data_IF_071427914905
#
_entry.id   IF_071427914905
#
_cell.length_a   1.000
_cell.length_b   1.000
_cell.length_c   1.000
_cell.angle_alpha   90.00
_cell.angle_beta   90.00
_cell.angle_gamma   90.00
#
_symmetry.space_group_name_H-M   'P 1'
#
loop_
_entity.id
_entity.type
_entity.pdbx_description
1 polymer ?
#
# COMPACT_ATOMS: atom_id res chain seq x y z
N UNK A 1 -10.68 -28.22 -1.82
CA UNK A 1 -10.89 -26.86 -0.76
C UNK A 1 -10.57 -25.78 -1.68
N UNK A 2 -11.18 -24.76 -1.74
CA UNK A 2 -10.64 -23.52 -2.88
C UNK A 2 -9.63 -22.90 -1.72
N UNK A 3 -8.65 -21.95 -2.54
CA UNK A 3 -7.77 -21.49 -1.72
C UNK A 3 -7.86 -20.84 -0.83
N UNK A 4 -7.63 -20.40 0.33
CA UNK A 4 -7.75 -19.63 1.66
C UNK A 4 -7.01 -18.48 0.82
N UNK A 5 -6.93 -17.36 0.45
CA UNK A 5 -6.57 -16.27 0.05
C UNK A 5 -6.69 -15.30 0.90
N UNK A 6 -5.62 -14.03 1.20
CA UNK A 6 -5.05 -13.24 1.87
C UNK A 6 -5.32 -11.74 1.03
N UNK A 7 -5.49 -10.84 1.60
CA UNK A 7 -5.58 -9.46 0.91
C UNK A 7 -4.96 -8.39 1.97
N UNK A 8 -4.37 -7.36 1.09
CA UNK A 8 -4.14 -6.14 1.42
C UNK A 8 -4.31 -5.32 0.54
N UNK A 9 -4.58 -4.03 1.57
CA UNK A 9 -5.58 -2.80 0.94
C UNK A 9 -4.41 -1.92 0.95
N UNK A 10 -3.66 -0.99 -0.20
CA UNK A 10 -2.47 -0.18 0.40
C UNK A 10 -3.14 1.48 -1.02
N UNK A 11 -2.51 2.21 -0.71
CA UNK A 11 -2.32 3.29 -2.04
C UNK A 11 -1.71 3.30 -2.85
N UNK A 12 -1.88 3.63 -4.14
CA UNK A 12 -0.72 3.57 -4.75
C UNK A 12 0.46 3.94 -4.78
N UNK A 13 0.32 5.32 -4.34
CA UNK A 13 1.70 5.81 -3.75
C UNK A 13 2.58 4.70 -2.62
N UNK A 14 1.99 4.08 -1.87
CA UNK A 14 2.93 2.46 -1.20
C UNK A 14 3.45 1.94 -2.45
N UNK A 15 2.58 1.15 -3.20
CA UNK A 15 3.31 0.35 -4.49
C UNK A 15 4.20 1.07 -5.42
N UNK A 16 4.29 2.73 -5.48
CA UNK A 16 5.16 3.18 -6.35
C UNK A 16 6.58 3.54 -5.14
N UNK A 17 6.35 3.56 -4.26
CA UNK A 17 7.95 4.00 -3.14
C UNK A 17 8.32 2.22 -3.26
N UNK A 18 7.36 1.20 -2.82
CA UNK A 18 8.20 0.04 -2.52
C UNK A 18 8.67 -0.24 -3.72
N UNK A 19 8.09 0.23 -5.12
CA UNK A 19 8.64 -0.87 -7.02
C UNK A 19 9.98 0.05 -6.83
N UNK A 20 10.28 1.50 -6.72
CA UNK A 20 11.27 2.07 -6.85
C UNK A 20 12.05 2.31 -6.12
N UNK A 21 12.01 2.49 -4.87
CA UNK A 21 12.76 3.02 -3.88
C UNK A 21 13.35 1.57 -2.46
N UNK A 22 12.97 0.76 -2.54
CA UNK A 22 12.53 -0.25 -1.63
C UNK A 22 12.71 -2.06 -2.43
N UNK A 23 13.29 -1.69 -3.72
CA UNK A 23 13.85 -2.85 -4.58
C UNK A 23 12.44 -4.20 -4.63
N UNK A 24 11.44 -3.29 -4.97
CA UNK A 24 10.55 -4.16 -5.18
C UNK A 24 9.58 -5.16 -3.90
N UNK A 25 10.18 -4.67 -2.52
CA UNK A 25 9.70 -5.49 -1.83
C UNK A 25 8.64 -4.43 -1.17
N UNK A 26 7.27 -5.23 -0.36
CA UNK A 26 6.22 -4.31 -0.16
C UNK A 26 5.94 -4.68 1.33
N UNK A 27 6.22 -4.18 2.31
CA UNK A 27 5.42 -3.77 3.80
C UNK A 27 3.98 -4.17 3.58
N UNK A 28 3.42 -5.19 4.39
CA UNK A 28 1.99 -5.17 3.79
C UNK A 28 1.22 -5.99 4.94
N UNK A 29 0.46 -5.40 5.50
CA UNK A 29 -0.80 -6.26 6.31
C UNK A 29 -1.84 -7.29 5.68
N UNK A 30 -2.23 -8.23 6.04
CA UNK A 30 -2.90 -9.08 4.74
C UNK A 30 -3.37 -9.82 5.52
N UNK A 31 -5.29 -9.75 5.20
CA UNK A 31 -6.21 -10.64 5.89
C UNK A 31 -6.73 -11.19 5.52
N UNK A 32 -7.82 -11.77 5.87
CA UNK A 32 -8.75 -13.03 5.31
C UNK A 32 -9.99 -12.91 6.44
N UNK A 33 -11.38 -12.95 5.28
CA UNK A 33 -11.57 -13.17 3.77
C UNK A 33 -11.09 -11.56 3.49
N UNK A 34 -11.43 -11.30 2.02
CA UNK A 34 -12.11 -10.08 1.46
C UNK A 34 -13.13 -9.28 2.23
N UNK A 35 -14.50 -10.40 1.77
CA UNK A 35 -15.83 -9.59 2.38
C UNK A 35 -15.98 -10.35 4.20
N UNK A 36 -15.40 -9.72 5.01
CA UNK A 36 -15.71 -10.28 5.86
C UNK A 36 -16.62 -10.09 6.86
N UNK A 37 -17.63 -11.37 6.78
CA UNK A 37 -19.07 -11.24 7.32
C UNK A 37 -18.59 -11.43 8.96
N UNK A 38 -19.06 -10.91 10.30
CA UNK A 38 -19.17 -11.36 11.33
C UNK A 38 -17.90 -11.76 12.31
N UNK A 39 -16.76 -11.46 11.27
CA UNK A 39 -15.20 -11.23 12.08
C UNK A 39 -14.86 -10.37 12.69
N UNK A 40 -13.87 -11.11 13.65
CA UNK A 40 -13.66 -10.50 15.17
C UNK A 40 -12.17 -9.38 14.53
N UNK A 41 -11.89 -9.74 13.42
CA UNK A 41 -10.71 -8.50 12.35
C UNK A 41 -11.18 -6.95 12.53
N UNK A 42 -10.69 -6.37 13.24
CA UNK A 42 -10.97 -4.57 13.81
C UNK A 42 -10.89 -4.42 11.80
N UNK A 43 -11.36 -2.96 11.88
CA UNK A 43 -11.32 -2.35 10.75
C UNK A 43 -10.06 -1.62 9.98
N UNK A 44 -9.14 -1.66 10.74
CA UNK A 44 -7.75 -1.62 10.32
C UNK A 44 -7.01 -3.01 9.38
N UNK A 45 -8.18 -4.46 9.69
CA UNK A 45 -7.82 -5.39 9.44
C UNK A 45 -8.52 -5.66 8.53
N UNK A 46 -9.50 -5.37 8.07
CA UNK A 46 -10.25 -5.78 6.80
C UNK A 46 -10.43 -4.97 5.57
N UNK A 47 -9.46 -6.03 4.35
CA UNK A 47 -9.43 -5.44 3.29
C UNK A 47 -10.26 -4.38 2.47
N UNK A 48 -11.48 -4.92 2.43
CA UNK A 48 -12.68 -4.24 1.93
C UNK A 48 -12.92 -2.66 2.58
N UNK A 49 -12.86 -2.48 3.95
CA UNK A 49 -12.97 -1.41 4.53
C UNK A 49 -11.93 -0.31 4.09
N UNK A 50 -10.54 -0.69 4.67
CA UNK A 50 -9.62 -0.05 4.26
C UNK A 50 -9.64 0.45 2.73
N UNK A 51 -10.14 -0.52 1.66
CA UNK A 51 -10.44 0.06 0.27
C UNK A 51 -11.26 1.37 0.35
N UNK A 52 -12.10 1.14 0.86
CA UNK A 52 -13.43 2.20 1.02
C UNK A 52 -12.45 3.88 1.77
N UNK A 53 -12.08 3.32 2.78
CA UNK A 53 -11.44 4.20 3.25
C UNK A 53 -10.58 5.31 2.42
N UNK A 54 -9.85 4.64 1.79
CA UNK A 54 -8.75 5.23 0.38
C UNK A 54 -9.73 5.73 -0.94
N UNK A 55 -11.01 4.91 -0.99
CA UNK A 55 -11.22 5.17 -2.40
C UNK A 55 -12.72 6.46 -2.18
N UNK A 56 -13.48 6.69 -0.97
CA UNK A 56 -14.01 7.70 -0.81
C UNK A 56 -13.68 9.22 -0.73
N UNK A 57 -12.46 9.15 -0.27
CA UNK A 57 -11.58 10.54 -0.02
C UNK A 57 -11.29 10.87 -1.46
N UNK A 58 -10.83 10.11 -2.15
CA UNK A 58 -9.79 10.03 -4.10
C UNK A 58 -11.17 10.41 -4.18
N UNK A 59 -12.59 9.80 -4.34
CA UNK A 59 -13.36 9.70 -5.32
C UNK A 59 -14.06 11.21 -4.99
N UNK A 60 -13.78 11.99 -4.18
CA UNK A 60 -14.78 12.72 -3.61
C UNK A 60 -14.09 14.08 -3.46
N UNK A 61 -12.68 13.78 -3.88
CA UNK A 61 -11.03 14.66 -3.68
C UNK A 61 -11.45 15.32 -2.43
N UNK A 62 -11.35 14.78 -1.45
CA UNK A 62 -11.68 15.63 -0.11
C UNK A 62 -9.87 15.41 0.47
N UNK A 63 -9.36 16.69 0.89
CA UNK A 63 -8.21 17.30 1.06
C UNK A 63 -8.62 17.04 2.46
N UNK A 64 -9.09 16.98 3.33
CA UNK A 64 -9.78 17.19 4.36
C UNK A 64 -9.58 15.69 5.51
N UNK A 65 -9.77 14.76 4.54
CA UNK A 65 -9.60 13.15 5.40
C UNK A 65 -8.98 13.22 6.51
N UNK A 66 -9.68 12.84 7.48
CA UNK A 66 -8.39 12.40 8.85
C UNK A 66 -7.85 11.03 8.45
N UNK A 67 -8.40 10.20 7.62
CA UNK A 67 -7.85 8.34 7.33
C UNK A 67 -6.40 8.61 6.72
N UNK A 68 -6.80 9.70 5.17
CA UNK A 68 -5.71 10.35 5.08
C UNK A 68 -4.71 10.84 5.04
N UNK A 69 -4.78 12.34 6.24
CA UNK A 69 -3.68 12.80 7.22
C UNK A 69 -2.92 11.66 7.73
N UNK A 70 -3.74 10.45 8.40
CA UNK A 70 -3.15 9.45 9.22
C UNK A 70 -2.20 8.78 8.48
N UNK A 71 -2.53 8.12 7.16
CA UNK A 71 -1.96 7.03 6.12
C UNK A 71 -0.44 8.04 6.21
N UNK A 72 -0.93 9.49 5.51
CA UNK A 72 0.79 10.53 5.32
C UNK A 72 1.62 10.09 6.64
N UNK A 73 1.14 10.73 7.74
CA UNK A 73 2.02 10.24 9.01
C UNK A 73 2.81 8.85 9.11
N UNK A 74 1.62 7.82 8.81
CA UNK A 74 2.44 6.68 8.85
C UNK A 74 3.76 6.41 7.71
N UNK A 75 3.15 6.75 6.92
CA UNK A 75 4.20 6.78 5.55
C UNK A 75 5.33 7.07 5.57
N UNK A 76 5.23 8.41 6.24
CA UNK A 76 6.29 9.53 6.76
C UNK A 76 7.25 8.77 7.45
N UNK A 77 6.40 8.28 8.76
CA UNK A 77 7.55 7.29 9.60
C UNK A 77 7.86 5.99 9.21
N UNK A 78 7.23 4.94 8.23
CA UNK A 78 7.80 4.04 7.36
C UNK A 78 9.30 4.51 7.24
N UNK A 79 9.41 5.88 5.77
CA UNK A 79 9.93 5.71 5.00
C UNK A 79 11.19 6.57 6.26
N UNK A 80 11.06 7.45 7.26
CA UNK A 80 12.29 7.80 8.03
C UNK A 80 12.71 6.39 9.18
N UNK A 81 12.38 5.07 8.69
CA UNK A 81 12.65 4.23 10.05
C UNK A 81 13.36 3.13 9.07
N UNK A 82 13.60 3.54 7.14
CA UNK A 82 13.82 2.35 6.69
C UNK A 82 15.42 3.08 6.03
N UNK A 83 16.27 3.51 7.09
CA UNK A 83 17.54 4.48 6.99
C UNK A 83 18.24 3.33 6.22
N UNK A 84 18.03 2.32 6.49
CA UNK A 84 19.58 1.02 6.30
C UNK A 84 19.47 0.86 4.38
N UNK A 85 17.79 0.97 4.03
CA UNK A 85 17.56 1.07 2.08
C UNK A 85 17.61 2.06 1.16
N UNK A 86 17.71 3.29 2.35
CA UNK A 86 17.69 4.23 1.37
C UNK A 86 18.45 5.44 1.64
N UNK A 87 19.46 6.21 0.94
CA UNK A 87 20.21 7.40 1.29
C UNK A 87 19.33 8.06 1.81
N UNK A 88 20.15 9.05 2.86
CA UNK A 88 19.65 10.16 3.43
C UNK A 88 18.94 11.45 2.58
N UNK A 89 19.41 11.62 0.97
CA UNK A 89 18.79 12.16 0.13
C UNK A 89 17.47 11.82 -0.09
N UNK A 90 16.72 10.37 -0.31
CA UNK A 90 16.15 9.48 -0.74
C UNK A 90 15.01 9.85 0.48
N UNK A 91 15.73 9.79 1.10
CA UNK A 91 14.69 9.56 2.78
C UNK A 91 13.90 10.74 2.80
N UNK A 92 14.58 12.07 2.65
CA UNK A 92 14.12 13.10 3.09
C UNK A 92 13.09 13.64 1.87
N UNK A 93 13.23 13.19 0.85
CA UNK A 93 12.19 13.77 -0.42
C UNK A 93 11.03 12.53 -0.29
N UNK A 94 11.36 11.39 -0.08
CA UNK A 94 10.38 10.60 -0.25
C UNK A 94 9.54 10.77 1.12
N UNK A 95 10.07 11.84 2.51
CA UNK A 95 9.29 12.05 3.52
C UNK A 95 8.36 13.01 2.84
N UNK A 96 9.03 13.92 2.33
CA UNK A 96 8.07 15.43 1.98
C UNK A 96 7.02 14.95 1.12
N UNK A 97 7.43 13.73 0.00
CA UNK A 97 6.47 13.52 -1.25
C UNK A 97 5.07 12.99 -0.46
N UNK A 98 5.88 11.63 0.83
CA UNK A 98 4.17 11.72 1.54
C UNK A 98 3.34 12.21 2.61
N UNK A 99 4.55 13.21 2.80
CA UNK A 99 3.24 14.60 3.98
C UNK A 99 2.69 15.50 2.29
N UNK A 100 2.61 15.45 1.34
CA UNK A 100 2.28 15.97 0.65
C UNK A 100 1.61 15.78 -1.24
N UNK A 101 2.15 14.75 -1.51
CA UNK A 101 1.62 13.96 -2.32
C UNK A 101 0.07 14.19 -3.32
N UNK A 102 -0.28 14.41 -4.26
CA UNK A 102 -1.67 14.52 -4.50
C UNK A 102 -2.59 13.48 -3.68
N UNK A 103 -4.13 13.77 -3.71
CA UNK A 103 -5.03 12.50 -3.20
C UNK A 103 -5.04 11.61 -4.40
N UNK A 104 -4.83 12.24 -5.48
CA UNK A 104 -4.68 10.95 -7.02
C UNK A 104 -3.86 10.03 -6.79
N UNK A 105 -2.93 10.01 -5.64
CA UNK A 105 -1.78 8.74 -5.52
C UNK A 105 -2.82 7.85 -4.21
N UNK A 106 -3.75 8.02 -3.36
CA UNK A 106 -4.03 7.42 -2.74
C UNK A 106 -4.84 6.50 -3.46
N UNK A 107 -5.45 6.14 -4.57
CA UNK A 107 -6.13 5.48 -4.94
C UNK A 107 -5.83 4.14 -4.90
N UNK A 108 -7.02 2.96 -4.23
CA UNK A 108 -6.22 1.73 -3.68
C UNK A 108 -5.94 0.53 -4.63
N UNK A 109 -5.31 -0.08 -4.44
CA UNK A 109 -4.75 -1.16 -4.71
C UNK A 109 -4.61 -2.09 -3.92
N UNK A 110 -4.96 -3.23 -4.48
CA UNK A 110 -5.67 -4.48 -3.74
C UNK A 110 -4.54 -5.62 -3.89
N UNK A 111 -3.63 -6.47 -2.97
CA UNK A 111 -3.13 -7.36 -3.46
C UNK A 111 -4.23 -8.58 -3.56
N UNK A 112 -3.98 -10.02 -3.61
CA UNK A 112 -4.00 -10.67 -3.13
C UNK A 112 -2.88 -12.23 -2.98
N UNK A 113 -2.95 -12.52 -1.74
CA UNK A 113 -1.71 -13.39 -1.27
C UNK A 113 -2.42 -14.70 -1.07
N UNK A 114 -1.35 -15.58 -1.67
CA UNK A 114 -1.38 -16.92 -1.38
C UNK A 114 -0.36 -17.38 -0.25
N UNK A 115 -0.84 -17.40 0.84
CA UNK A 115 0.52 -17.62 2.29
C UNK A 115 0.92 -19.08 2.30
N UNK A 116 0.05 -20.52 1.51
CA UNK A 116 0.46 -21.24 1.20
C UNK A 116 2.13 -21.19 0.36
N UNK A 117 2.61 -20.19 -0.19
CA UNK A 117 3.61 -19.99 -0.76
C UNK A 117 4.76 -19.03 0.03
N UNK A 118 4.25 -18.59 0.89
CA UNK A 118 5.09 -17.31 1.82
C UNK A 118 5.75 -18.04 2.74
N UNK A 119 7.32 -17.98 2.74
CA UNK A 119 7.64 -18.69 3.89
C UNK A 119 7.16 -18.21 5.25
N UNK A 120 7.14 -19.11 5.85
CA UNK A 120 6.37 -19.36 7.67
C UNK A 120 6.83 -18.02 8.32
N UNK A 121 8.57 -18.15 8.41
CA UNK A 121 9.21 -16.82 9.17
C UNK A 121 9.27 -15.96 8.87
N UNK A 122 8.58 -15.39 7.82
CA UNK A 122 8.04 -14.13 7.46
C UNK A 122 6.43 -13.63 7.72
N UNK A 123 5.55 -15.05 8.29
CA UNK A 123 4.14 -14.52 8.70
C UNK A 123 4.25 -13.49 10.36
N UNK A 124 4.70 -12.76 10.35
CA UNK A 124 4.49 -11.61 11.72
C UNK A 124 2.89 -11.56 12.49
N UNK A 125 2.67 -12.63 13.08
CA UNK A 125 1.82 -11.22 13.95
C UNK A 125 1.89 -10.42 14.92
N UNK A 126 0.96 -9.59 14.97
CA UNK A 126 0.93 -8.14 15.64
C UNK A 126 -0.25 -7.89 15.96
N UNK A 127 -0.31 -7.03 16.84
CA UNK A 127 -1.95 -6.28 17.70
C UNK A 127 -2.87 -7.14 17.68
N UNK A 128 -3.91 -6.61 16.47
CA UNK A 128 -4.87 -7.50 16.68
C UNK A 128 -5.18 -9.12 16.42
N UNK A 129 -3.88 -9.83 15.78
CA UNK A 129 -3.82 -10.83 15.18
C UNK A 129 -2.99 -11.61 16.63
N UNK A 130 -3.31 -11.37 17.20
CA UNK A 130 -2.75 -11.51 18.52
C UNK A 130 -3.69 -11.80 19.59
N UNK A 131 -5.16 -11.38 19.37
CA UNK A 131 -6.06 -11.85 20.51
C UNK A 131 -7.14 -12.37 18.91
N UNK A 132 -6.48 -13.13 18.13
CA UNK A 132 -7.54 -13.64 16.67
C UNK A 132 -7.92 -12.99 16.06
N UNK A 133 -7.71 -12.11 15.53
CA UNK A 133 -8.07 -11.48 14.38
C UNK A 133 -7.23 -12.21 13.22
N UNK A 134 -7.38 -12.57 11.51
CA UNK A 134 -7.05 -13.14 10.88
C UNK A 134 -6.15 -12.44 10.00
N UNK A 135 -5.06 -11.58 10.61
CA UNK A 135 -3.81 -11.06 9.90
C UNK A 135 -2.70 -11.29 10.20
N UNK A 136 -1.99 -10.89 8.97
CA UNK A 136 -0.59 -11.09 9.33
C UNK A 136 0.55 -9.94 8.91
N UNK A 137 1.83 -9.38 9.18
CA UNK A 137 2.83 -8.90 8.55
C UNK A 137 3.84 -9.68 8.28
N UNK A 138 3.72 -8.91 6.76
CA UNK A 138 4.70 -9.37 6.28
C UNK A 138 5.58 -8.55 5.09
N UNK A 139 6.85 -7.98 6.13
CA UNK A 139 7.68 -7.16 5.96
C UNK A 139 8.36 -6.59 4.86
N UNK A 140 8.58 -7.93 3.95
CA UNK A 140 9.71 -7.51 2.45
C UNK A 140 8.28 -8.36 1.56
N UNK A 141 7.20 -8.55 0.84
CA UNK A 141 6.56 -9.38 0.31
C UNK A 141 7.19 -8.71 -0.83
N UNK A 142 7.23 -10.14 -1.98
CA UNK A 142 7.97 -9.82 -3.23
C UNK A 142 6.97 -9.93 -4.81
N UNK A 143 6.91 -8.78 -5.51
CA UNK A 143 6.02 -8.62 -6.71
C UNK A 143 5.48 -9.76 -7.45
N UNK A 144 6.29 -10.93 -7.18
CA UNK A 144 5.96 -12.26 -8.08
C UNK A 144 5.08 -12.84 -6.67
N UNK A 145 4.89 -12.49 -5.25
CA UNK A 145 4.42 -13.26 -4.46
C UNK A 145 2.70 -12.77 -4.25
N UNK A 146 2.35 -11.85 -5.01
CA UNK A 146 0.93 -11.40 -5.02
C UNK A 146 0.60 -11.27 -6.18
N UNK A 147 -1.42 -11.28 -6.68
CA UNK A 147 -1.12 -10.59 -7.24
C UNK A 147 -2.02 -9.28 -7.36
N UNK A 148 -2.34 -8.72 -7.83
CA UNK A 148 -3.01 -7.37 -7.90
C UNK A 148 -4.67 -7.43 -8.26
N UNK A 149 -5.46 -7.57 -7.59
CA UNK A 149 -6.98 -7.65 -7.97
C UNK A 149 -7.83 -6.37 -8.23
N UNK A 150 -7.11 -5.59 -8.17
CA UNK A 150 -8.25 -4.08 -8.48
C UNK A 150 -7.05 -2.60 -8.51
N UNK A 151 -6.75 -2.57 -9.52
CA UNK A 151 -5.91 -1.35 -9.54
C UNK A 151 -6.38 -1.26 -11.14
N UNK A 152 -7.35 -0.14 -11.47
CA UNK A 152 -7.48 0.55 -12.94
C UNK A 152 -6.58 1.75 -13.19
N UNK A 153 -5.54 1.96 -13.90
CA UNK A 153 -4.85 2.73 -14.65
C UNK A 153 -5.72 3.84 -15.30
N UNK A 154 -6.98 3.39 -15.98
CA UNK A 154 -7.88 4.49 -16.63
C UNK A 154 -8.70 4.88 -15.97
N UNK A 155 -9.13 4.57 -14.78
CA UNK A 155 -10.57 5.06 -13.65
C UNK A 155 -10.29 6.53 -14.09
N UNK A 156 -11.44 7.30 -14.04
CA UNK A 156 -11.77 8.19 -14.70
C UNK A 156 -11.19 9.51 -12.85
N UNK A 157 -10.15 10.58 -13.50
CA UNK A 157 -9.99 10.93 -12.50
C UNK A 157 -7.88 10.55 -12.35
N UNK A 158 -7.94 9.74 -12.77
CA UNK A 158 -6.26 9.42 -12.20
C UNK A 158 -5.28 9.74 -13.56
N UNK A 159 -4.61 10.52 -13.38
CA UNK A 159 -3.33 11.13 -14.18
C UNK A 159 -3.13 10.14 -15.18
N UNK A 160 -2.47 10.85 -16.52
CA UNK A 160 -1.88 10.01 -17.49
C UNK A 160 -0.64 9.26 -17.21
N UNK A 161 0.20 9.42 -16.11
CA UNK A 161 1.60 9.05 -15.68
C UNK A 161 1.16 7.93 -14.73
N UNK A 162 0.02 7.45 -14.23
CA UNK A 162 -0.61 6.37 -13.64
C UNK A 162 0.40 4.88 -14.34
N UNK A 163 -0.12 4.83 -15.76
CA UNK A 163 0.28 3.79 -16.43
C UNK A 163 1.71 3.98 -16.42
N UNK A 164 2.54 5.09 -16.80
CA UNK A 164 3.85 4.63 -16.75
C UNK A 164 4.90 4.67 -15.72
N UNK A 165 4.16 4.87 -14.45
CA UNK A 165 4.75 4.43 -12.84
C UNK A 165 4.04 2.96 -12.72
N UNK A 166 3.15 2.27 -13.33
CA UNK A 166 2.49 1.08 -13.19
C UNK A 166 3.18 0.36 -14.28
N UNK A 167 3.96 0.68 -14.81
CA UNK A 167 4.57 -0.34 -16.08
C UNK A 167 6.16 -0.60 -15.56
N UNK A 168 6.48 0.56 -14.61
CA UNK A 168 8.08 -0.11 -14.04
C UNK A 168 8.81 1.03 -15.02
N UNK A 169 8.59 1.52 -15.98
CA UNK A 169 9.62 2.08 -17.18
C UNK A 169 10.14 3.69 -16.97
N UNK A 170 9.93 3.78 -15.63
CA UNK A 170 10.41 5.11 -15.42
C UNK A 170 12.08 5.04 -14.45
N UNK A 171 12.71 5.92 -14.87
CA UNK A 171 13.94 5.98 -13.59
C UNK A 171 13.15 6.70 -12.41
N UNK A 172 14.38 6.60 -11.40
CA UNK A 172 14.36 7.21 -9.94
C UNK A 172 13.92 8.80 -10.02
N UNK A 173 14.54 9.65 -11.02
CA UNK A 173 14.20 10.84 -10.82
C UNK A 173 13.40 11.10 -11.80
N UNK A 174 12.48 10.32 -12.83
CA UNK A 174 11.29 10.69 -13.40
C UNK A 174 10.16 10.65 -12.49
N UNK A 175 10.04 9.57 -11.64
CA UNK A 175 9.58 8.85 -10.72
C UNK A 175 9.13 10.12 -9.30
N UNK A 176 10.40 10.84 -9.35
CA UNK A 176 10.32 11.95 -8.19
C UNK A 176 9.51 13.02 -8.54
N UNK A 177 10.09 13.53 -10.14
CA UNK A 177 9.72 14.81 -10.19
C UNK A 177 8.12 14.72 -10.55
N UNK A 178 7.25 13.61 -11.04
CA UNK A 178 5.75 13.14 -10.96
C UNK A 178 5.45 13.19 -9.85
N UNK A 179 6.03 12.95 -8.94
CA UNK A 179 5.81 12.53 -7.41
C UNK A 179 5.58 13.82 -6.80
N UNK A 180 6.15 14.53 -6.69
CA UNK A 180 6.83 16.26 -6.41
C UNK A 180 5.94 17.26 -7.32
N UNK A 181 4.91 16.66 -8.34
CA UNK A 181 4.30 17.51 -8.96
C UNK A 181 4.62 18.69 -9.93
N UNK A 182 6.08 18.39 -10.54
CA UNK A 182 6.92 19.40 -11.62
C UNK A 182 6.82 18.74 -12.44
#
# INVERSE_FOLDING_TARGET
MLPDYWYSTQPFIAWVINHYFYGRQHYCWVASPFYPYQLKNPRSSRPMDIYRDYYEPWKDKDKFSSFISSKRMSMEKGVMASKSMLTPDTSIRLRDICRRVDIAFFYPVVYRIDLRRIDPSRLDKAASALVGSREFRIQALEEHEFDVMFFDTNAEGLPSHFEQLWTGSLSADEVFAILEGK
#
